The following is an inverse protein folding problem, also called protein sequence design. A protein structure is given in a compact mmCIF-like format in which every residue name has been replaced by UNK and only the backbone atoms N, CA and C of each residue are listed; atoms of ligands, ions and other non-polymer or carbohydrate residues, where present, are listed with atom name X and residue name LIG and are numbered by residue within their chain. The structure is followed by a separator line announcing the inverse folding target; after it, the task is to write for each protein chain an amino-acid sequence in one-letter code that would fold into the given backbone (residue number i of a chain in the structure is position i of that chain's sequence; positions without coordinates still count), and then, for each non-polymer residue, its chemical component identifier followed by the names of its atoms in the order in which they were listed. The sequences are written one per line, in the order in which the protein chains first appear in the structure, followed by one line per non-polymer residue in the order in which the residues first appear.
data_IF_118727105642
#
_entry.id   IF_118727105642
#
_cell.length_a   1.000
_cell.length_b   1.000
_cell.length_c   1.000
_cell.angle_alpha   90.00
_cell.angle_beta   90.00
_cell.angle_gamma   90.00
#
_symmetry.space_group_name_H-M   'P 1'
#
loop_
_entity.id
_entity.type
_entity.pdbx_description
1 polymer ?
#
# COMPACT_ATOMS: atom_id res chain seq x y z
N UNK A 1 23.60 12.07 -14.99
CA UNK A 1 22.66 11.62 -15.67
C UNK A 1 21.59 11.57 -15.61
N UNK A 2 20.62 11.92 -14.35
CA UNK A 2 19.37 12.42 -13.93
C UNK A 2 18.64 13.31 -14.60
N UNK A 3 19.61 14.49 -14.73
CA UNK A 3 19.01 15.52 -14.93
C UNK A 3 19.17 15.70 -17.09
N UNK A 4 19.95 14.93 -17.79
CA UNK A 4 19.62 14.64 -19.42
C UNK A 4 18.94 13.35 -19.37
N UNK A 5 18.42 12.54 -18.59
CA UNK A 5 17.20 11.65 -18.48
C UNK A 5 15.38 12.46 -18.35
N UNK A 6 15.41 13.63 -17.41
CA UNK A 6 14.77 14.44 -17.15
C UNK A 6 14.43 14.83 -18.49
N UNK A 7 15.46 15.80 -18.84
CA UNK A 7 15.69 16.65 -20.23
C UNK A 7 15.35 15.59 -21.61
N UNK A 8 15.62 14.62 -21.57
CA UNK A 8 15.36 13.59 -22.53
C UNK A 8 13.71 13.44 -22.74
N UNK A 9 13.41 13.21 -21.53
CA UNK A 9 11.91 12.29 -21.55
C UNK A 9 10.80 13.86 -21.55
N UNK A 10 11.42 14.83 -21.50
CA UNK A 10 10.77 16.05 -21.72
C UNK A 10 10.37 16.87 -22.96
N UNK A 11 11.46 16.40 -23.78
CA UNK A 11 11.29 16.11 -25.63
C UNK A 11 10.23 15.08 -25.99
N UNK A 12 10.88 13.90 -25.00
CA UNK A 12 9.43 12.71 -25.58
C UNK A 12 8.16 12.37 -25.22
N UNK A 13 7.76 13.34 -24.06
CA UNK A 13 6.42 13.65 -24.37
C UNK A 13 6.16 15.04 -23.59
N UNK A 14 5.77 15.91 -24.35
CA UNK A 14 4.96 17.10 -24.33
C UNK A 14 4.44 17.35 -23.37
N UNK A 15 3.13 16.68 -22.94
CA UNK A 15 2.58 16.56 -21.81
C UNK A 15 2.72 16.05 -20.31
N UNK A 16 3.69 15.98 -20.81
CA UNK A 16 4.36 15.99 -18.92
C UNK A 16 6.02 16.78 -18.98
N UNK A 17 5.68 17.55 -19.88
CA UNK A 17 6.80 18.65 -20.47
C UNK A 17 7.40 19.28 -19.03
N UNK A 18 6.02 19.96 -18.51
CA UNK A 18 6.27 20.96 -17.59
C UNK A 18 6.57 20.20 -15.81
N UNK A 19 5.85 18.84 -15.90
CA UNK A 19 6.51 18.33 -15.01
C UNK A 19 7.69 18.05 -14.94
N UNK A 20 8.60 17.18 -15.59
CA UNK A 20 10.04 17.19 -15.89
C UNK A 20 10.73 18.71 -15.40
N UNK A 21 10.27 19.68 -16.28
CA UNK A 21 10.57 21.16 -16.19
C UNK A 21 10.89 21.05 -14.54
N UNK A 22 9.70 21.15 -13.73
CA UNK A 22 9.56 21.20 -12.32
C UNK A 22 10.59 20.08 -11.57
N UNK A 23 10.36 19.22 -11.80
CA UNK A 23 11.42 17.97 -11.32
C UNK A 23 12.70 18.54 -11.09
N UNK A 24 13.00 18.66 -12.27
CA UNK A 24 14.56 19.04 -12.71
C UNK A 24 15.18 20.76 -12.34
N UNK A 25 14.44 21.88 -11.91
CA UNK A 25 15.03 23.36 -11.17
C UNK A 25 14.47 22.35 -9.65
N UNK A 26 13.48 21.90 -9.00
CA UNK A 26 13.30 21.25 -7.89
C UNK A 26 14.98 20.94 -7.62
N UNK A 27 15.25 19.66 -8.39
CA UNK A 27 16.79 19.22 -8.32
C UNK A 27 17.50 19.76 -8.18
N UNK A 28 18.11 20.45 -9.20
CA UNK A 28 18.70 21.67 -9.63
C UNK A 28 19.03 22.23 -7.98
N UNK A 29 18.11 23.14 -7.37
CA UNK A 29 18.05 23.92 -6.34
C UNK A 29 18.24 23.10 -5.15
N UNK A 30 18.00 21.27 -5.18
CA UNK A 30 18.52 20.76 -3.56
C UNK A 30 16.97 20.18 -2.99
N UNK A 31 16.13 21.12 -3.39
CA UNK A 31 14.86 20.89 -2.64
C UNK A 31 14.06 19.53 -2.49
N UNK A 32 14.35 18.94 -2.10
CA UNK A 32 14.30 17.41 -1.76
C UNK A 32 12.69 17.20 -1.03
N UNK A 33 12.36 17.69 -0.77
CA UNK A 33 10.94 17.92 0.38
C UNK A 33 10.08 18.03 -0.44
N UNK A 34 9.99 19.66 -1.73
CA UNK A 34 9.40 19.84 -2.20
C UNK A 34 9.33 18.69 -3.44
N UNK A 35 10.27 18.49 -3.56
CA UNK A 35 10.39 17.14 -5.07
C UNK A 35 9.98 16.18 -4.89
N UNK A 36 9.92 15.51 -3.29
CA UNK A 36 8.99 14.07 -3.21
C UNK A 36 7.66 14.73 -2.96
N UNK A 37 7.70 15.34 -2.78
CA UNK A 37 5.68 16.12 -3.03
C UNK A 37 5.23 16.12 -4.44
N UNK A 38 5.92 16.43 -5.40
CA UNK A 38 5.77 16.27 -6.18
C UNK A 38 6.10 16.02 -7.27
N UNK A 39 7.03 14.79 -6.84
CA UNK A 39 6.76 13.12 -7.35
C UNK A 39 5.67 12.36 -6.81
N UNK A 40 5.41 12.63 -5.87
CA UNK A 40 4.12 11.63 -5.59
C UNK A 40 2.71 12.41 -5.95
N UNK A 41 2.32 13.48 -6.17
CA UNK A 41 2.00 14.00 -7.25
C UNK A 41 1.63 13.35 -9.00
N UNK A 42 3.37 13.50 -9.26
CA UNK A 42 3.21 12.98 -10.55
C UNK A 42 3.51 11.21 -11.04
N UNK A 43 3.37 10.80 -9.71
CA UNK A 43 3.50 9.11 -9.51
C UNK A 43 1.71 8.72 -9.73
N UNK A 44 0.60 9.96 -8.96
CA UNK A 44 -0.62 9.34 -9.08
C UNK A 44 -1.26 9.54 -10.84
N UNK A 45 -0.52 10.48 -11.71
CA UNK A 45 -0.81 10.51 -13.03
C UNK A 45 -1.22 9.72 -13.55
N UNK A 46 -2.13 9.02 -14.20
CA UNK A 46 -2.65 7.72 -14.82
C UNK A 46 -1.82 7.65 -16.57
N UNK A 47 -1.07 8.17 -16.54
CA UNK A 47 0.04 9.04 -17.96
C UNK A 47 1.24 8.63 -17.58
N UNK A 48 1.66 9.07 -16.16
CA UNK A 48 3.38 8.16 -16.03
C UNK A 48 2.94 7.01 -15.61
N UNK A 49 1.43 6.33 -15.07
CA UNK A 49 1.79 4.75 -15.17
C UNK A 49 1.72 4.04 -16.26
N UNK A 50 1.56 4.78 -17.62
CA UNK A 50 1.49 4.21 -18.78
C UNK A 50 3.28 3.88 -19.45
N UNK A 51 3.51 2.41 -19.20
CA UNK A 51 4.77 1.60 -19.40
C UNK A 51 5.87 1.73 -18.33
N UNK A 52 7.27 1.51 -18.68
CA UNK A 52 8.41 1.45 -18.30
C UNK A 52 8.64 2.82 -17.59
N UNK A 53 7.76 3.98 -17.69
CA UNK A 53 8.60 5.35 -17.64
C UNK A 53 8.26 5.62 -15.85
N UNK A 54 7.87 4.93 -14.85
CA UNK A 54 8.32 5.19 -13.65
C UNK A 54 8.99 4.20 -12.75
N UNK A 55 9.62 2.84 -14.07
CA UNK A 55 10.88 1.84 -13.46
C UNK A 55 12.35 2.84 -13.73
N UNK A 56 12.43 3.25 -14.92
CA UNK A 56 12.54 4.34 -15.59
C UNK A 56 13.62 5.32 -14.86
N UNK A 57 12.53 6.25 -14.14
CA UNK A 57 12.77 6.95 -13.04
C UNK A 57 13.31 6.74 -12.14
N UNK A 58 12.88 5.66 -11.54
CA UNK A 58 13.35 5.28 -10.61
C UNK A 58 14.87 4.91 -10.50
N UNK A 59 14.86 4.00 -11.38
CA UNK A 59 16.88 4.04 -11.31
C UNK A 59 17.62 4.44 -11.50
N UNK A 60 16.79 5.88 -12.66
CA UNK A 60 17.74 7.13 -13.60
C UNK A 60 17.76 8.58 -12.11
N UNK A 61 16.56 8.31 -11.50
CA UNK A 61 16.48 9.76 -10.74
C UNK A 61 15.98 9.70 -9.05
N UNK A 62 15.52 8.40 -8.78
CA UNK A 62 15.10 8.52 -7.50
C UNK A 62 16.32 7.69 -6.98
N UNK A 63 17.00 6.70 -7.31
CA UNK A 63 18.65 6.38 -6.91
C UNK A 63 19.50 7.07 -6.12
N UNK A 64 19.79 8.54 -7.17
CA UNK A 64 20.21 9.44 -7.06
C UNK A 64 20.14 10.33 -5.54
N UNK A 65 19.49 10.00 -5.21
CA UNK A 65 18.64 11.25 -4.25
C UNK A 65 18.19 10.58 -2.95
N UNK A 66 17.57 8.81 -2.76
CA UNK A 66 16.99 8.14 -2.14
C UNK A 66 18.06 8.01 -0.29
N UNK A 67 19.51 8.76 -0.52
CA UNK A 67 19.92 8.81 1.40
C UNK A 67 19.41 10.14 1.32
N UNK A 68 18.85 11.33 0.71
CA UNK A 68 18.33 12.18 1.10
C UNK A 68 17.18 12.74 1.79
N UNK A 69 16.19 11.86 1.54
CA UNK A 69 15.14 11.58 0.96
C UNK A 69 13.92 10.57 2.75
N UNK A 70 13.46 10.99 3.19
CA UNK A 70 12.23 9.91 3.73
C UNK A 70 12.29 8.30 3.12
N UNK A 71 13.14 7.66 3.87
CA UNK A 71 13.15 6.34 3.77
C UNK A 71 11.27 5.50 3.71
N UNK A 72 10.95 6.12 3.85
CA UNK A 72 9.29 5.67 3.96
C UNK A 72 8.67 5.86 2.96
N UNK A 73 9.23 7.29 2.59
CA UNK A 73 8.54 7.89 1.08
C UNK A 73 9.37 6.96 0.06
N UNK A 74 10.31 6.83 -0.09
CA UNK A 74 11.13 5.88 -0.65
C UNK A 74 10.36 4.39 -0.91
N UNK A 75 10.04 3.98 0.04
CA UNK A 75 9.17 2.62 0.01
C UNK A 75 8.07 2.80 -0.64
N UNK A 76 7.59 3.69 -0.33
CA UNK A 76 5.75 4.04 -1.17
C UNK A 76 6.44 4.57 -3.07
N UNK A 77 7.40 4.71 -3.34
CA UNK A 77 7.81 4.86 -4.68
C UNK A 77 8.02 3.96 -5.17
N UNK A 78 9.13 2.80 -4.15
CA UNK A 78 9.28 1.18 -4.59
C UNK A 78 8.09 0.39 -4.77
N UNK A 79 6.97 0.49 -3.81
CA UNK A 79 5.36 -0.04 -4.14
C UNK A 79 5.08 0.08 -5.77
N UNK A 80 5.08 1.56 -5.48
CA UNK A 80 3.87 1.89 -6.90
C UNK A 80 5.20 1.51 -7.96
N UNK A 81 6.15 1.58 -8.26
CA UNK A 81 6.67 1.23 -9.21
C UNK A 81 6.81 -0.57 -9.62
N UNK A 82 7.09 -1.70 -8.53
CA UNK A 82 6.72 -2.79 -8.53
C UNK A 82 5.52 -3.23 -8.88
N UNK A 83 4.57 -1.99 -9.20
CA UNK A 83 2.93 -2.67 -9.88
C UNK A 83 3.12 -2.25 -11.13
N UNK A 84 4.03 -1.93 -11.81
CA UNK A 84 4.23 -1.58 -13.27
C UNK A 84 5.31 -2.75 -13.68
N UNK A 85 5.58 -3.34 -12.97
CA UNK A 85 6.24 -4.61 -13.54
C UNK A 85 5.19 -5.45 -14.07
N UNK A 86 5.26 -6.55 -15.26
CA UNK A 86 4.29 -6.94 -15.95
C UNK A 86 4.73 -8.71 -14.83
N UNK A 87 5.91 -8.59 -14.89
CA UNK A 87 6.55 -9.68 -14.47
C UNK A 87 6.85 -9.70 -12.88
N UNK A 88 6.02 -10.16 -12.40
CA UNK A 88 5.59 -10.71 -10.92
C UNK A 88 7.08 -10.95 -9.88
N UNK A 89 7.61 -11.87 -10.72
CA UNK A 89 9.28 -12.24 -10.30
C UNK A 89 10.44 -11.12 -9.99
N UNK A 90 10.10 -10.26 -10.91
CA UNK A 90 10.73 -9.13 -11.64
C UNK A 90 10.75 -8.21 -10.40
N UNK A 91 9.21 -8.33 -9.85
CA UNK A 91 8.90 -7.17 -9.35
C UNK A 91 9.66 -7.15 -7.55
N UNK A 92 9.20 -9.01 -7.59
CA UNK A 92 10.06 -9.21 -6.11
C UNK A 92 11.27 -8.99 -5.74
N UNK A 93 12.30 -9.47 -7.01
CA UNK A 93 13.72 -9.25 -7.20
C UNK A 93 14.02 -7.98 -6.72
N UNK A 94 13.28 -6.67 -7.52
CA UNK A 94 13.22 -5.32 -7.28
C UNK A 94 13.47 -4.82 -5.87
N UNK A 95 11.98 -5.47 -5.28
CA UNK A 95 12.04 -4.78 -4.04
C UNK A 95 13.21 -5.23 -2.92
N UNK A 96 13.78 -6.47 -2.87
CA UNK A 96 14.21 -7.21 -2.17
C UNK A 96 15.81 -6.52 -2.79
N UNK A 97 16.45 -5.70 -3.55
CA UNK A 97 16.93 -5.09 -4.34
C UNK A 97 17.24 -3.61 -3.00
N UNK A 98 15.91 -3.51 -3.54
CA UNK A 98 15.51 -1.78 -2.23
C UNK A 98 15.56 -2.15 -0.75
N UNK A 99 15.02 -3.42 -0.16
CA UNK A 99 15.48 -3.70 0.88
C UNK A 99 17.12 -3.72 1.65
N UNK A 100 17.55 -4.96 0.27
CA UNK A 100 19.44 -4.62 0.54
C UNK A 100 19.72 -2.90 0.56
N UNK A 101 19.52 -2.08 -0.01
CA UNK A 101 20.41 -0.89 -0.01
C UNK A 101 19.48 -0.18 1.25
N UNK A 102 18.45 -0.47 1.98
CA UNK A 102 17.71 0.17 2.99
C UNK A 102 18.68 -0.34 4.00
N UNK A 103 18.87 -1.55 4.49
CA UNK A 103 19.85 -1.80 5.34
C UNK A 103 21.10 -1.35 5.63
N UNK A 104 21.78 -1.17 4.08
CA UNK A 104 23.52 -0.37 4.02
C UNK A 104 23.38 0.48 4.48
N UNK A 105 22.21 1.31 4.25
CA UNK A 105 22.18 3.07 5.17
C UNK A 105 22.06 2.82 6.26
N UNK A 106 22.11 2.31 7.25
CA UNK A 106 22.01 2.15 8.71
C UNK A 106 21.43 3.48 9.64
N UNK A 107 20.23 3.86 8.80
CA UNK A 107 19.53 4.60 9.98
C UNK A 107 18.72 4.01 10.96
N UNK A 108 18.57 5.18 12.17
CA UNK A 108 17.37 4.27 12.85
C UNK A 108 16.82 4.19 12.96
N UNK A 109 15.64 4.51 11.77
CA UNK A 109 14.13 4.05 10.99
C UNK A 109 13.92 3.33 9.76
N UNK A 110 15.22 2.49 10.01
CA UNK A 110 15.22 1.52 8.55
C UNK A 110 13.76 0.71 9.00
N UNK A 111 13.55 0.12 9.98
CA UNK A 111 12.56 -0.86 10.43
C UNK A 111 11.26 -0.89 9.84
N UNK A 112 10.50 0.39 9.62
CA UNK A 112 9.64 1.33 8.92
C UNK A 112 9.40 0.80 7.53
N UNK A 113 10.18 1.04 6.66
CA UNK A 113 9.94 0.86 5.08
C UNK A 113 10.85 -0.47 5.28
N UNK A 114 11.44 -0.80 5.42
CA UNK A 114 11.62 -2.24 5.33
C UNK A 114 10.47 -2.94 5.73
N UNK A 115 9.67 -2.85 6.71
CA UNK A 115 8.56 -3.63 6.87
C UNK A 115 7.25 -3.22 5.94
N UNK A 116 7.11 -2.08 5.17
CA UNK A 116 6.67 -1.83 4.42
C UNK A 116 6.55 -2.68 3.03
N UNK A 117 7.97 -2.22 2.62
CA UNK A 117 8.20 -3.27 1.54
C UNK A 117 8.23 -4.37 1.49
N UNK A 118 8.22 -5.18 2.34
CA UNK A 118 7.96 -6.53 2.61
C UNK A 118 6.61 -7.02 2.52
N UNK A 119 5.51 -6.40 3.46
CA UNK A 119 4.11 -6.63 2.99
C UNK A 119 3.89 -6.18 1.58
N UNK A 120 4.45 -5.41 0.67
CA UNK A 120 4.07 -5.18 -0.40
C UNK A 120 4.66 -6.59 -1.26
N UNK A 121 5.78 -7.44 -0.86
CA UNK A 121 6.61 -8.59 -1.69
C UNK A 121 5.70 -10.17 -1.18
N UNK A 122 4.75 -9.85 0.08
CA UNK A 122 3.68 -10.66 0.77
C UNK A 122 2.38 -10.17 -0.39
N UNK A 123 1.88 -9.53 -0.72
CA UNK A 123 1.22 -8.68 -1.19
C UNK A 123 1.37 -10.11 -2.90
N UNK A 124 2.51 -9.62 -3.43
CA UNK A 124 2.96 -10.17 -4.80
C UNK A 124 2.81 -11.92 -4.60
N UNK A 125 3.53 -12.24 -3.27
CA UNK A 125 3.46 -13.91 -3.38
C UNK A 125 2.29 -14.20 -3.17
N UNK A 126 1.05 -13.65 -2.54
CA UNK A 126 -0.30 -14.00 -2.62
C UNK A 126 -0.71 -14.21 -3.26
N UNK A 127 -0.67 -13.41 -4.21
CA UNK A 127 -1.14 -13.19 -5.74
C UNK A 127 -0.94 -14.48 -6.75
N UNK A 128 0.46 -14.87 -6.65
CA UNK A 128 0.95 -15.83 -7.42
C UNK A 128 0.88 -16.72 -6.48
N UNK A 129 -0.16 -17.10 -5.55
CA UNK A 129 -0.73 -18.29 -4.91
C UNK A 129 0.40 -18.67 -3.77
N UNK A 130 1.12 -18.30 -3.45
CA UNK A 130 2.40 -18.70 -2.60
C UNK A 130 1.97 -18.47 -1.49
N UNK A 131 0.84 -19.29 -0.66
CA UNK A 131 0.98 -19.02 0.86
C UNK A 131 1.96 -18.95 1.96
N UNK A 132 2.72 -20.19 1.72
CA UNK A 132 3.75 -20.59 2.81
C UNK A 132 4.87 -18.97 2.89
N UNK A 133 5.31 -18.49 1.54
CA UNK A 133 5.87 -17.21 2.05
C UNK A 133 5.42 -16.04 2.19
N UNK A 134 4.19 -16.05 2.18
CA UNK A 134 3.29 -15.17 2.55
C UNK A 134 3.31 -15.30 3.91
N UNK A 135 3.11 -16.03 4.52
CA UNK A 135 2.73 -16.29 6.04
C UNK A 135 4.02 -16.15 6.75
N UNK A 136 5.56 -16.75 6.24
CA UNK A 136 6.57 -16.44 6.47
C UNK A 136 6.77 -14.68 6.95
N UNK A 137 6.55 -13.80 5.49
CA UNK A 137 6.45 -12.74 5.62
C UNK A 137 5.65 -11.94 6.65
N UNK A 138 4.38 -12.37 6.53
CA UNK A 138 3.33 -11.83 7.75
C UNK A 138 4.00 -11.89 9.52
N UNK A 139 4.70 -13.42 9.35
CA UNK A 139 5.15 -13.65 11.11
C UNK A 139 6.30 -12.64 11.05
N UNK A 140 6.98 -12.88 10.44
CA UNK A 140 8.38 -11.77 10.55
C UNK A 140 8.09 -10.56 10.70
N UNK A 141 7.00 -10.22 9.92
CA UNK A 141 6.38 -8.53 9.74
C UNK A 141 5.82 -8.36 11.53
N UNK A 142 4.79 -8.97 11.98
CA UNK A 142 4.53 -8.92 13.55
C UNK A 142 5.13 -8.63 13.87
N UNK A 143 6.24 -9.83 14.48
CA UNK A 143 7.56 -9.41 15.08
C UNK A 143 8.19 -8.19 15.37
N UNK A 144 8.78 -7.98 13.76
CA UNK A 144 9.05 -6.34 13.42
C UNK A 144 8.35 -5.70 14.22
N UNK A 145 6.86 -5.39 13.62
CA UNK A 145 5.89 -4.52 14.03
C UNK A 145 5.82 -4.44 15.76
N UNK A 146 5.76 -4.95 16.23
CA UNK A 146 5.31 -5.70 18.03
C UNK A 146 6.60 -4.93 18.77
N UNK A 147 7.92 -4.85 17.54
CA UNK A 147 9.23 -4.46 18.47
C UNK A 147 9.82 -3.03 18.37
N UNK A 148 8.76 -2.16 17.06
CA UNK A 148 8.80 -0.85 17.57
C UNK A 148 7.72 -0.11 18.02
N UNK A 149 7.92 0.83 18.73
CA UNK A 149 7.11 1.47 19.40
C UNK A 149 6.32 2.99 19.24
N UNK A 150 6.95 2.85 17.42
CA UNK A 150 6.59 4.63 17.44
C UNK A 150 6.67 4.50 15.69
N UNK A 151 5.55 3.23 15.39
CA UNK A 151 5.08 3.14 14.06
C UNK A 151 4.70 4.31 13.40
N UNK A 152 4.40 4.91 12.06
CA UNK A 152 3.46 5.44 11.68
C UNK A 152 2.47 4.59 11.34
N UNK A 153 1.02 5.00 11.70
CA UNK A 153 -0.25 4.28 11.33
C UNK A 153 -0.18 3.92 9.77
N UNK A 154 0.14 4.71 8.76
CA UNK A 154 -0.09 3.68 7.35
C UNK A 154 1.07 2.70 7.14
N UNK A 155 2.04 2.44 8.69
CA UNK A 155 2.18 1.02 7.68
C UNK A 155 1.86 0.36 8.51
N UNK A 156 1.13 0.58 10.06
CA UNK A 156 0.06 -0.19 10.70
C UNK A 156 -0.47 -0.85 9.81
N UNK A 157 -1.90 0.28 8.85
CA UNK A 157 -3.06 0.09 7.98
C UNK A 157 -2.09 -1.21 6.94
N UNK A 158 -1.05 -0.96 6.18
CA UNK A 158 -0.98 -1.86 5.22
C UNK A 158 -0.74 -3.36 5.67
N UNK A 159 0.45 -3.03 6.84
CA UNK A 159 0.37 -4.36 7.44
C UNK A 159 -1.01 -5.14 7.79
N UNK A 160 -1.79 -4.73 8.42
CA UNK A 160 -3.08 -5.19 8.43
C UNK A 160 -3.84 -5.64 7.26
N UNK A 161 -3.99 -4.69 6.27
CA UNK A 161 -4.68 -5.15 5.22
C UNK A 161 -4.12 -6.10 3.91
N UNK A 162 -2.21 -6.59 4.27
CA UNK A 162 -2.29 -7.43 3.93
C UNK A 162 -2.31 -8.81 4.49
N UNK A 163 -2.35 -8.78 5.60
CA UNK A 163 -3.35 -9.84 6.85
C UNK A 163 -4.29 -9.85 6.21
N UNK A 164 -5.25 -9.38 6.26
CA UNK A 164 -6.43 -9.70 6.17
C UNK A 164 -6.69 -10.00 4.21
N UNK A 165 -6.15 -9.84 3.51
CA UNK A 165 -6.21 -10.58 2.44
C UNK A 165 -5.28 -11.73 2.07
N UNK A 166 -4.62 -12.38 3.07
CA UNK A 166 -3.94 -13.91 3.26
C UNK A 166 -4.94 -14.38 4.05
N UNK A 167 -5.67 -14.48 5.32
CA UNK A 167 -6.79 -15.06 5.57
C UNK A 167 -8.13 -15.17 4.81
N UNK A 168 -8.45 -13.98 3.74
CA UNK A 168 -9.33 -13.89 3.08
C UNK A 168 -9.04 -15.55 1.77
N UNK A 169 -7.75 -15.58 1.46
CA UNK A 169 -7.42 -16.50 0.72
C UNK A 169 -7.47 -17.52 1.36
N UNK A 170 -7.57 -17.98 2.83
CA UNK A 170 -7.25 -18.88 3.39
C UNK A 170 -8.73 -19.28 3.60
N UNK A 171 -9.85 -18.43 3.85
CA UNK A 171 -10.97 -18.98 4.47
C UNK A 171 -11.05 -18.51 5.51
N UNK A 172 -10.49 -18.19 6.13
CA UNK A 172 -10.43 -17.63 7.49
C UNK A 172 -11.01 -16.36 7.98
N UNK A 173 -12.53 -16.66 7.79
CA UNK A 173 -13.29 -15.05 8.09
C UNK A 173 -13.13 -14.75 9.39
N UNK A 174 -13.15 -15.26 10.56
CA UNK A 174 -12.81 -14.92 12.36
C UNK A 174 -11.59 -13.93 12.17
N UNK A 175 -10.55 -14.21 11.75
CA UNK A 175 -9.19 -13.21 11.69
C UNK A 175 -9.24 -12.39 10.33
N UNK A 176 -10.28 -12.68 9.02
CA UNK A 176 -9.88 -11.37 8.40
C UNK A 176 -10.84 -10.71 9.20
N UNK A 177 -12.44 -10.88 9.57
CA UNK A 177 -12.92 -9.77 10.03
C UNK A 177 -11.89 -9.12 11.18
N UNK A 178 -11.76 -9.44 11.95
CA UNK A 178 -10.58 -8.83 13.02
C UNK A 178 -9.34 -7.86 12.35
N UNK A 179 -8.31 -8.54 11.35
CA UNK A 179 -7.58 -7.49 10.77
C UNK A 179 -8.21 -6.64 10.09
N UNK A 180 -9.27 -6.76 9.34
CA UNK A 180 -9.64 -5.67 8.51
C UNK A 180 -10.40 -4.33 9.51
N UNK A 181 -11.35 -4.79 10.92
CA UNK A 181 -11.67 -3.77 11.50
C UNK A 181 -10.23 -2.62 12.06
N UNK A 182 -9.35 -3.52 12.31
CA UNK A 182 -7.73 -2.94 13.34
C UNK A 182 -7.18 -1.94 11.73
N UNK A 183 -7.25 -2.40 10.03
CA UNK A 183 -7.05 -1.64 9.30
C UNK A 183 -7.92 -0.17 9.51
N UNK A 184 -9.01 0.11 9.41
CA UNK A 184 -10.00 0.60 9.37
C UNK A 184 -9.76 1.48 10.70
N UNK A 185 -9.23 1.23 12.13
CA UNK A 185 -8.70 1.79 13.23
C UNK A 185 -7.30 2.77 12.64
N UNK A 186 -6.90 2.24 11.80
CA UNK A 186 -5.31 3.37 11.33
C UNK A 186 -5.53 3.96 10.24
N UNK A 187 -6.86 3.76 9.51
CA UNK A 187 -6.80 4.52 7.98
C UNK A 187 -8.33 5.22 8.10
N UNK A 188 -8.00 6.81 7.56
CA UNK A 188 -9.18 7.77 7.61
C UNK A 188 -9.61 7.63 6.63
N UNK A 189 -11.25 6.86 7.00
CA UNK A 189 -12.14 6.49 6.09
C UNK A 189 -12.52 7.42 5.24
N UNK A 190 -12.19 8.73 5.09
CA UNK A 190 -12.45 9.93 4.20
C UNK A 190 -11.34 9.58 2.53
N UNK A 191 -10.45 9.21 3.39
CA UNK A 191 -9.61 9.13 2.05
C UNK A 191 -9.70 7.75 1.13
N UNK A 192 -10.04 6.94 1.05
CA UNK A 192 -11.30 5.94 0.55
C UNK A 192 -11.95 6.41 -0.59
N UNK A 193 -12.19 5.76 -1.57
CA UNK A 193 -13.18 5.69 -2.38
C UNK A 193 -14.21 5.08 -1.87
N UNK A 194 -15.63 5.49 -2.60
CA UNK A 194 -16.84 5.06 -2.51
C UNK A 194 -16.94 3.73 -3.09
N UNK A 195 -16.70 3.09 -3.84
CA UNK A 195 -16.08 1.87 -4.70
C UNK A 195 -15.74 0.85 -3.78
N UNK A 196 -14.65 1.23 -2.94
CA UNK A 196 -13.65 0.58 -2.31
C UNK A 196 -14.21 0.31 -1.00
N UNK A 197 -15.01 1.35 -0.28
CA UNK A 197 -15.52 1.35 0.83
C UNK A 197 -17.04 0.04 0.63
N UNK A 198 -17.48 -0.08 -0.42
CA UNK A 198 -18.55 -0.74 -0.45
C UNK A 198 -18.47 -2.62 -0.91
N UNK A 199 -17.06 -2.63 -1.85
CA UNK A 199 -16.30 -3.58 -1.70
C UNK A 199 -15.85 -4.29 -0.23
N UNK A 200 -15.53 -3.44 0.50
CA UNK A 200 -15.14 -3.18 1.79
C UNK A 200 -16.12 -4.37 3.00
N UNK A 201 -17.31 -3.31 2.95
CA UNK A 201 -18.58 -3.36 3.35
C UNK A 201 -19.10 -4.90 3.57
N UNK A 202 -19.59 -5.44 2.04
CA UNK A 202 -19.54 -6.39 1.87
C UNK A 202 -18.64 -7.57 1.93
N UNK A 203 -17.44 -7.49 1.87
CA UNK A 203 -16.38 -8.61 2.56
C UNK A 203 -16.58 -8.62 4.00
N UNK A 204 -16.54 -7.56 4.96
CA UNK A 204 -16.97 -7.84 6.16
C UNK A 204 -18.28 -8.20 6.52
N UNK A 205 -19.20 -7.86 5.89
CA UNK A 205 -20.70 -8.54 6.01
C UNK A 205 -20.76 -9.86 5.86
N UNK A 206 -19.92 -10.20 5.19
CA UNK A 206 -19.83 -12.10 4.59
C UNK A 206 -19.10 -12.24 5.96
N UNK A 207 -17.91 -12.04 6.02
CA UNK A 207 -16.88 -12.28 7.15
C UNK A 207 -17.53 -12.35 8.71
N UNK A 208 -18.12 -11.40 8.70
CA UNK A 208 -19.35 -11.54 10.13
C UNK A 208 -20.08 -12.78 10.08
N UNK A 209 -20.54 -13.00 8.76
CA UNK A 209 -21.72 -14.50 8.53
C UNK A 209 -21.29 -15.44 8.33
N UNK A 210 -20.04 -15.85 8.19
CA UNK A 210 -19.24 -16.93 7.74
C UNK A 210 -18.63 -17.46 9.24
N UNK A 211 -18.22 -16.03 9.96
CA UNK A 211 -17.04 -16.32 11.17
C UNK A 211 -17.58 -16.75 12.51
N UNK A 212 -16.96 -18.04 12.46
CA UNK A 212 -17.15 -18.53 13.82
C UNK A 212 -16.74 -17.37 15.06
N UNK A 213 -17.58 -17.22 15.89
CA UNK A 213 -17.25 -16.35 17.18
C UNK A 213 -17.42 -14.54 16.85
N UNK A 214 -18.24 -14.34 15.76
CA UNK A 214 -18.45 -13.00 15.05
C UNK A 214 -19.57 -12.91 16.14
N UNK A 215 -19.79 -12.02 17.24
CA UNK A 215 -20.84 -11.70 17.88
C UNK A 215 -21.33 -10.28 17.97
N UNK A 216 -20.19 -9.42 17.39
CA UNK A 216 -20.00 -8.17 18.04
C UNK A 216 -20.23 -7.03 16.57
N UNK A 217 -21.56 -7.92 15.94
CA UNK A 217 -22.32 -6.96 14.29
C UNK A 217 -22.64 -5.26 15.10
N UNK A 218 -23.24 -5.23 16.11
CA UNK A 218 -23.30 -3.41 16.52
C UNK A 218 -21.95 -2.49 15.94
N UNK A 219 -20.98 -3.19 16.56
CA UNK A 219 -19.87 -2.21 16.14
C UNK A 219 -19.20 -1.83 14.77
N UNK A 220 -19.98 -3.08 13.77
CA UNK A 220 -19.61 -2.69 12.13
C UNK A 220 -21.16 -1.69 11.80
N UNK A 221 -21.98 -2.31 12.27
CA UNK A 221 -22.82 -1.07 11.71
C UNK A 221 -22.98 -0.12 12.45
N UNK A 222 -22.51 0.29 13.22
CA UNK A 222 -21.99 1.91 13.81
C UNK A 222 -20.83 2.67 13.27
N UNK A 223 -19.91 1.92 12.40
CA UNK A 223 -18.86 2.43 11.63
C UNK A 223 -19.31 3.06 10.05
N UNK A 224 -19.11 4.56 10.34
CA UNK A 224 -18.78 5.15 8.78
C UNK A 224 -19.18 4.42 7.67
N UNK A 225 -18.75 3.14 7.16
CA UNK A 225 -18.21 2.64 6.21
C UNK A 225 -19.33 1.71 5.40
N UNK A 226 -20.13 1.38 6.60
CA UNK A 226 -21.50 0.88 6.46
C UNK A 226 -22.96 1.58 6.49
N UNK A 227 -22.83 2.57 7.27
CA UNK A 227 -23.71 3.61 7.29
C UNK A 227 -23.89 4.58 6.47
N UNK A 228 -23.17 4.59 5.17
CA UNK A 228 -23.07 5.43 4.13
C UNK A 228 -23.52 4.51 2.96
N UNK A 229 -23.65 3.22 2.98
CA UNK A 229 -23.89 2.04 2.17
C UNK A 229 -25.25 1.71 2.04
N UNK A 230 -26.18 2.27 1.30
CA UNK A 230 -27.45 1.70 1.69
C UNK A 230 -27.76 0.38 0.93
N UNK A 231 -27.42 0.07 0.57
CA UNK A 231 -27.24 -1.40 0.29
C UNK A 231 -26.94 -2.34 1.51
N UNK A 232 -26.12 -1.98 2.40
CA UNK A 232 -25.86 -3.02 3.37
C UNK A 232 -26.67 -2.37 4.16
N UNK A 233 -27.36 -1.51 4.43
CA UNK A 233 -28.22 -1.43 5.22
C UNK A 233 -29.88 -2.00 4.62
N UNK A 234 -29.94 -1.84 3.33
CA UNK A 234 -30.95 -3.13 2.95
C UNK A 234 -30.93 -4.00 3.20
N UNK A 235 -30.04 -4.86 2.71
CA UNK A 235 -29.34 -6.47 2.99
C UNK A 235 -30.06 -6.87 4.49
N UNK A 236 -28.99 -5.94 5.54
CA UNK A 236 -29.94 -6.08 6.94
C UNK A 236 -31.29 -5.73 7.56
N UNK A 237 -32.03 -5.27 6.81
CA UNK A 237 -33.38 -4.13 6.40
C UNK A 237 -34.29 -5.69 6.43
N UNK A 238 -33.95 -6.36 4.93
CA UNK A 238 -34.84 -7.13 4.45
C UNK A 238 -34.16 -8.77 4.62
N UNK A 239 -33.48 -8.82 5.94
CA UNK A 239 -33.47 -10.84 6.37
C UNK A 239 -33.36 -10.07 8.06
N UNK A 240 -34.51 -9.70 8.64
CA UNK A 240 -34.81 -10.10 10.16
C UNK A 240 -34.58 -11.20 10.65
N UNK A 241 -34.20 -12.21 10.06
CA UNK A 241 -33.82 -13.26 10.93
C UNK A 241 -32.64 -13.56 11.87
N UNK A 242 -31.86 -12.69 11.53
CA UNK A 242 -30.12 -12.51 12.03
C UNK A 242 -30.47 -12.44 13.02
N UNK A 243 -31.38 -11.58 13.92
CA UNK A 243 -31.43 -10.65 15.14
C UNK A 243 -31.67 -11.66 16.21
N UNK A 244 -31.77 -13.25 15.83
CA UNK A 244 -32.45 -13.75 16.95
C UNK A 244 -31.13 -15.07 16.91
N UNK A 245 -30.49 -15.31 17.64
CA UNK A 245 -29.93 -16.49 18.12
C UNK A 245 -28.18 -15.57 18.85
#
# INVERSE_FOLDING_TARGET
MALQYVEAQRQLRPDLSDWYASLADLYQRKLWHQLTLKLDQFLQLQVAQTGDTIIQLYNNFIVDFETKINLLKLAHFAVITSRQYPDKDAAITFLEGVITKLRETRESRINEPILYVKMQIAAINLEKGNKKECKNLLEDGKTTLDSMTDVDPTVHASFYWISSQYHKACQEFAEFYKNALLYLAYTTVESLSESFKLDLAFDLSLAALLGDNIYNFGELLAHPIVSNSSVVHDFFCYHPCFFVL
#
